data_IF_681046310666
#
_entry.id   IF_681046310666
#
_cell.length_a   1.000
_cell.length_b   1.000
_cell.length_c   1.000
_cell.angle_alpha   90.00
_cell.angle_beta   90.00
_cell.angle_gamma   90.00
#
_symmetry.space_group_name_H-M   'P 1'
#
loop_
_entity.id
_entity.type
_entity.pdbx_description
1 polymer ?
#
# COMPACT_ATOMS: atom_id res chain seq x y z
N UNK A 1 2.60 23.70 -10.26
CA UNK A 1 2.53 22.29 -9.35
C UNK A 1 3.52 21.08 -9.63
N UNK A 2 4.30 20.91 -9.08
CA UNK A 2 5.18 19.87 -9.25
C UNK A 2 4.66 18.54 -8.73
N UNK A 3 4.24 17.64 -9.37
CA UNK A 3 3.42 16.53 -9.08
C UNK A 3 4.20 15.61 -7.65
N UNK A 4 3.40 14.81 -6.71
CA UNK A 4 3.46 14.58 -5.75
C UNK A 4 4.20 12.65 -5.73
N UNK A 5 4.44 12.91 -7.13
CA UNK A 5 4.77 11.05 -7.60
C UNK A 5 5.96 10.80 -8.35
N UNK A 6 6.54 12.37 -8.26
CA UNK A 6 7.84 12.39 -8.96
C UNK A 6 9.24 11.04 -8.58
N UNK A 7 8.92 10.97 -7.36
CA UNK A 7 10.12 10.24 -6.83
C UNK A 7 9.77 8.75 -6.87
N UNK A 8 8.44 8.01 -7.15
CA UNK A 8 8.24 6.71 -7.67
C UNK A 8 8.63 6.33 -8.84
N UNK A 9 9.49 5.27 -8.16
CA UNK A 9 10.46 4.28 -9.63
C UNK A 9 9.61 3.07 -9.30
N UNK A 10 8.52 2.93 -9.61
CA UNK A 10 7.66 2.01 -10.20
C UNK A 10 8.48 1.12 -10.82
N UNK A 11 9.28 0.98 -11.91
CA UNK A 11 9.89 0.10 -12.24
C UNK A 11 10.88 -0.46 -11.75
N UNK A 12 11.80 -0.20 -10.53
CA UNK A 12 12.36 -0.81 -9.68
C UNK A 12 11.95 -1.57 -8.51
N UNK A 13 10.73 -1.28 -8.24
CA UNK A 13 9.64 -1.90 -7.56
C UNK A 13 9.93 -3.46 -7.99
N UNK A 14 8.53 -3.21 -9.44
CA UNK A 14 8.57 -4.47 -9.87
C UNK A 14 9.99 -5.17 -10.28
N UNK A 15 10.96 -4.45 -10.68
CA UNK A 15 12.33 -5.42 -10.49
C UNK A 15 13.16 -6.15 -9.20
N UNK A 16 12.47 -5.36 -7.91
CA UNK A 16 12.77 -6.28 -7.04
C UNK A 16 12.04 -7.21 -6.29
N UNK A 17 10.65 -6.90 -7.40
CA UNK A 17 9.74 -8.32 -7.14
C UNK A 17 9.52 -9.30 -7.81
N UNK A 18 10.20 -9.60 -9.04
CA UNK A 18 11.05 -10.28 -9.98
C UNK A 18 11.98 -11.25 -9.53
N UNK A 19 13.17 -10.30 -8.82
CA UNK A 19 14.21 -11.04 -8.05
C UNK A 19 13.63 -11.74 -6.89
N UNK A 20 12.76 -11.13 -6.38
CA UNK A 20 12.01 -12.04 -4.82
C UNK A 20 11.39 -13.26 -5.31
N UNK A 21 10.32 -13.55 -6.55
CA UNK A 21 10.17 -14.48 -7.15
C UNK A 21 11.22 -15.98 -7.54
N UNK A 22 12.17 -15.32 -7.39
CA UNK A 22 13.49 -16.27 -8.45
C UNK A 22 12.90 -17.18 -9.49
N UNK A 23 12.24 -15.88 -10.04
CA UNK A 23 11.81 -16.19 -11.85
C UNK A 23 13.00 -15.63 -12.77
N UNK A 24 13.71 -16.27 -13.80
CA UNK A 24 14.43 -15.73 -14.89
C UNK A 24 14.06 -14.70 -15.56
N UNK A 25 14.35 -13.23 -15.99
CA UNK A 25 13.45 -12.35 -16.91
C UNK A 25 13.33 -13.07 -18.07
N UNK A 26 13.86 -13.92 -18.48
CA UNK A 26 12.86 -14.24 -20.06
C UNK A 26 11.43 -14.96 -19.93
N UNK A 27 11.62 -15.54 -18.36
CA UNK A 27 10.49 -16.62 -18.44
C UNK A 27 9.38 -15.10 -17.96
N UNK A 28 9.73 -14.05 -16.87
CA UNK A 28 8.76 -12.91 -16.75
C UNK A 28 8.68 -12.67 -17.86
N UNK A 29 9.65 -11.72 -18.90
CA UNK A 29 8.95 -11.50 -20.53
C UNK A 29 7.91 -12.36 -21.05
N UNK A 30 8.12 -12.93 -20.77
CA UNK A 30 7.15 -13.99 -21.51
C UNK A 30 5.80 -14.41 -20.88
N UNK A 31 5.88 -14.30 -19.48
CA UNK A 31 4.49 -13.99 -19.05
C UNK A 31 3.84 -12.87 -19.03
N UNK A 32 4.50 -11.83 -19.15
CA UNK A 32 3.95 -10.49 -19.30
C UNK A 32 3.90 -9.93 -21.06
N UNK A 33 3.84 -10.84 -21.74
CA UNK A 33 3.75 -10.75 -23.48
C UNK A 33 4.75 -9.86 -23.86
N UNK A 34 6.25 -9.75 -23.37
CA UNK A 34 6.94 -8.89 -23.80
C UNK A 34 8.57 -9.51 -24.20
N UNK A 35 9.38 -8.87 -25.36
CA UNK A 35 10.45 -9.21 -25.35
C UNK A 35 11.69 -8.79 -23.64
N UNK A 36 12.42 -9.71 -24.10
CA UNK A 36 13.19 -9.75 -22.19
C UNK A 36 13.94 -8.36 -22.72
N UNK A 37 14.46 -7.74 -23.56
CA UNK A 37 15.02 -6.33 -23.99
C UNK A 37 14.29 -5.29 -23.42
N UNK A 38 12.86 -5.63 -23.57
CA UNK A 38 11.45 -4.60 -23.45
C UNK A 38 11.96 -4.38 -21.83
N UNK A 39 12.33 -5.32 -20.75
CA UNK A 39 12.45 -5.68 -19.67
C UNK A 39 13.34 -4.26 -18.99
N UNK A 40 14.12 -4.49 -19.47
CA UNK A 40 15.20 -2.57 -18.98
C UNK A 40 14.41 -1.43 -19.22
N UNK A 41 13.77 -1.36 -20.40
CA UNK A 41 13.35 0.11 -20.15
C UNK A 41 11.65 -0.06 -19.43
N UNK A 42 11.18 -1.39 -18.97
CA UNK A 42 10.21 -1.36 -17.59
C UNK A 42 10.49 -0.91 -16.40
N UNK A 43 11.76 -1.31 -16.43
CA UNK A 43 12.42 -1.64 -15.01
C UNK A 43 13.18 0.03 -14.46
N UNK A 44 13.66 0.54 -15.39
CA UNK A 44 14.02 1.76 -15.99
C UNK A 44 12.87 3.54 -15.88
N UNK A 45 11.54 2.93 -16.44
CA UNK A 45 10.57 3.81 -16.59
C UNK A 45 10.29 4.09 -15.69
N UNK A 46 9.74 5.95 -15.59
CA UNK A 46 8.85 6.60 -14.48
C UNK A 46 7.80 6.35 -14.46
N UNK A 47 7.61 5.41 -15.68
CA UNK A 47 6.02 5.99 -15.91
C UNK A 47 5.35 4.21 -16.69
N UNK A 48 4.33 3.80 -16.11
CA UNK A 48 3.63 2.55 -16.93
C UNK A 48 2.42 2.87 -17.30
N UNK A 49 1.49 2.05 -17.80
CA UNK A 49 0.20 2.13 -18.44
C UNK A 49 -0.32 1.04 -17.52
N UNK A 50 -1.63 1.32 -16.69
CA UNK A 50 -2.38 0.52 -15.87
C UNK A 50 -2.61 -0.79 -16.54
N UNK A 51 -3.24 -0.77 -17.32
CA UNK A 51 -3.34 -2.23 -17.93
C UNK A 51 -2.05 -3.08 -17.97
N UNK A 52 -0.76 -2.48 -18.23
CA UNK A 52 0.33 -3.47 -18.10
C UNK A 52 0.80 -3.60 -16.57
N UNK A 53 0.53 -2.83 -15.88
CA UNK A 53 0.97 -2.72 -14.65
C UNK A 53 -0.28 -3.75 -13.80
N UNK A 54 -0.62 -3.90 -14.09
CA UNK A 54 -2.22 -5.12 -13.82
C UNK A 54 -1.92 -6.39 -14.38
N UNK A 55 -1.28 -6.78 -15.23
CA UNK A 55 -0.79 -7.46 -16.26
C UNK A 55 0.77 -8.22 -15.08
N UNK A 56 1.41 -7.47 -14.99
CA UNK A 56 2.39 -7.38 -13.94
C UNK A 56 1.96 -7.63 -12.66
N UNK A 57 1.13 -7.26 -11.99
CA UNK A 57 0.41 -7.73 -10.93
C UNK A 57 -0.29 -8.79 -10.52
N UNK A 58 -0.49 -9.58 -11.54
CA UNK A 58 -1.22 -10.80 -11.70
C UNK A 58 -0.03 -11.65 -11.53
N UNK A 59 0.67 -11.67 -12.74
CA UNK A 59 1.98 -12.48 -12.98
C UNK A 59 2.78 -12.56 -11.79
N UNK A 60 3.43 -11.53 -10.90
CA UNK A 60 4.16 -11.95 -9.61
C UNK A 60 3.20 -11.78 -8.15
N UNK A 61 2.00 -11.91 -8.31
CA UNK A 61 0.43 -11.95 -7.35
C UNK A 61 1.19 -10.72 -6.72
N UNK A 62 1.03 -9.58 -6.68
CA UNK A 62 1.71 -8.22 -6.12
C UNK A 62 0.97 -7.27 -6.39
N UNK A 63 0.07 -6.55 -5.00
CA UNK A 63 -0.78 -5.19 -5.43
C UNK A 63 0.00 -3.73 -5.56
N UNK A 64 0.63 -3.63 -6.83
CA UNK A 64 1.44 -2.42 -7.07
C UNK A 64 1.03 -1.01 -6.79
N UNK A 65 -0.87 -1.35 -7.04
CA UNK A 65 -1.60 -0.16 -6.55
C UNK A 65 -1.50 0.38 -5.13
N UNK A 66 -1.92 -0.92 -4.90
CA UNK A 66 -2.10 -0.39 -3.05
C UNK A 66 -0.68 0.19 -2.50
N UNK A 67 0.54 -0.41 -3.22
CA UNK A 67 1.94 -0.43 -2.77
C UNK A 67 2.69 1.35 -2.96
N UNK A 68 2.26 1.98 -4.55
CA UNK A 68 2.16 3.21 -4.62
C UNK A 68 1.27 4.04 -4.19
N UNK A 69 -0.04 3.52 -3.72
CA UNK A 69 -0.84 4.79 -3.61
C UNK A 69 -1.34 4.70 -2.20
N UNK A 70 -1.55 3.38 -1.63
CA UNK A 70 -2.01 3.17 -0.42
C UNK A 70 -1.19 3.33 0.39
N UNK A 71 -0.14 2.54 0.36
CA UNK A 71 0.79 2.60 1.62
C UNK A 71 1.69 4.03 2.10
N UNK A 72 1.32 4.77 0.66
CA UNK A 72 2.32 6.47 1.00
C UNK A 72 1.04 7.57 1.91
N UNK A 73 -0.57 6.56 1.68
CA UNK A 73 -1.27 7.72 2.07
C UNK A 73 -1.76 7.53 4.00
N UNK A 74 -1.31 5.38 4.00
CA UNK A 74 -0.85 5.49 5.64
C UNK A 74 0.29 6.14 6.10
N UNK A 75 1.29 6.41 5.56
CA UNK A 75 2.11 7.65 6.07
C UNK A 75 1.38 8.86 6.79
N UNK A 76 -0.02 9.02 6.48
CA UNK A 76 -0.31 10.45 6.74
C UNK A 76 -1.49 9.92 7.70
N UNK A 77 -1.69 8.36 8.06
CA UNK A 77 -2.57 8.23 9.19
C UNK A 77 -1.56 8.71 10.79
N UNK A 78 -1.91 9.87 11.01
CA UNK A 78 -1.08 10.11 12.14
C UNK A 78 -1.33 8.52 13.53
N UNK A 79 -0.32 7.51 13.67
CA UNK A 79 -0.12 6.82 14.71
C UNK A 79 -0.71 7.11 15.87
N UNK A 80 -2.01 8.05 16.15
CA UNK A 80 -2.47 8.52 17.24
C UNK A 80 -2.89 6.99 18.23
N UNK A 81 -2.59 7.01 19.52
CA UNK A 81 -3.01 5.63 20.44
C UNK A 81 -4.13 6.05 20.23
N UNK A 82 -5.35 4.94 20.33
CA UNK A 82 -6.87 5.46 19.79
C UNK A 82 -7.46 4.04 20.73
N UNK A 83 -8.75 4.04 21.42
CA UNK A 83 -9.33 3.38 22.21
C UNK A 83 -10.33 3.09 20.91
N UNK A 84 -10.27 1.50 21.23
CA UNK A 84 -11.77 0.80 20.56
C UNK A 84 -12.71 0.56 21.44
N UNK A 85 -13.60 1.30 21.34
CA UNK A 85 -14.95 0.99 22.50
C UNK A 85 -16.05 0.70 21.90
N UNK A 86 -16.51 -0.60 21.99
CA UNK A 86 -17.88 -1.56 21.19
C UNK A 86 -18.88 -0.79 21.92
N UNK A 87 -19.73 -0.40 20.91
CA UNK A 87 -21.42 0.42 21.02
C UNK A 87 -22.03 -0.48 20.62
N UNK A 88 -23.00 -0.19 21.91
CA UNK A 88 -24.10 -1.35 22.19
C UNK A 88 -25.43 -0.88 22.31
N UNK A 89 -26.58 -1.03 20.98
CA UNK A 89 -27.21 -0.54 21.53
C UNK A 89 -27.39 1.49 21.51
N UNK A 90 -26.75 1.89 20.17
CA UNK A 90 -26.55 3.60 20.36
C UNK A 90 -26.18 4.02 21.99
N UNK A 91 -25.76 3.49 22.20
CA UNK A 91 -24.90 3.68 24.09
C UNK A 91 -23.36 3.09 23.72
N UNK A 92 -22.25 3.73 24.54
CA UNK A 92 -20.97 3.40 24.68
C UNK A 92 -21.21 2.64 26.29
N UNK A 93 -20.47 1.40 25.79
CA UNK A 93 -19.85 0.33 26.62
C UNK A 93 -18.57 0.85 27.53
N UNK A 94 -18.81 1.39 28.24
CA UNK A 94 -17.56 1.95 28.96
C UNK A 94 -17.41 0.99 30.23
N UNK A 95 -18.38 -0.16 30.42
CA UNK A 95 -18.38 -0.80 31.65
C UNK A 95 -16.50 -1.66 32.09
N UNK A 96 -16.41 -1.68 31.17
CA UNK A 96 -14.90 -2.51 30.93
C UNK A 96 -13.48 -1.57 31.35
N UNK A 97 -13.38 -0.15 30.86
CA UNK A 97 -12.61 0.79 31.07
C UNK A 97 -12.49 0.90 32.42
N UNK A 98 -11.12 1.35 32.89
CA UNK A 98 -10.47 1.81 34.49
C UNK A 98 -11.47 2.92 34.36
N UNK A 99 -11.69 3.32 35.71
CA UNK A 99 -11.96 4.23 36.30
C UNK A 99 -11.50 5.72 35.57
N UNK A 100 -10.18 6.04 35.87
CA UNK A 100 -9.59 7.04 35.68
C UNK A 100 -9.88 7.44 33.92
N UNK A 101 -9.46 6.41 32.88
CA UNK A 101 -10.33 6.58 31.90
C UNK A 101 -11.71 7.47 31.56
N UNK A 102 -12.48 6.52 32.54
CA UNK A 102 -14.38 7.41 32.70
C UNK A 102 -13.85 8.62 32.83
N UNK A 103 -13.20 8.67 34.04
CA UNK A 103 -12.89 10.48 34.52
C UNK A 103 -12.38 11.44 33.40
N UNK A 104 -11.33 10.98 32.58
CA UNK A 104 -10.43 11.92 31.53
C UNK A 104 -11.66 11.64 30.93
N UNK A 105 -12.55 11.07 30.16
CA UNK A 105 -13.23 11.34 29.03
C UNK A 105 -14.60 11.90 29.23
N UNK A 106 -15.07 12.03 30.81
CA UNK A 106 -16.39 13.13 31.10
C UNK A 106 -15.27 14.47 31.13
N UNK A 107 -14.08 14.47 31.77
CA UNK A 107 -13.75 15.89 31.54
C UNK A 107 -13.37 16.71 30.09
N UNK A 108 -13.01 15.79 29.14
CA UNK A 108 -13.06 16.64 27.85
C UNK A 108 -14.04 16.09 26.55
N UNK A 109 -15.03 15.70 27.17
CA UNK A 109 -16.05 15.54 26.20
C UNK A 109 -17.69 15.78 26.58
N UNK A 110 -17.78 16.98 27.70
CA UNK A 110 -18.58 17.62 28.73
C UNK A 110 -18.43 18.79 28.86
#
# INVERSE_FOLDING_TARGET
>A
MESKFKDIYIGKIIQQKVDERHISYAEFARQIHCARTSLYHIFNSKNIDVERLLLISEVLQYNFIEEIYLKRSSQQEKEYPYIVIPIKNQNIDISHLPEEFKELLRHELL
#
